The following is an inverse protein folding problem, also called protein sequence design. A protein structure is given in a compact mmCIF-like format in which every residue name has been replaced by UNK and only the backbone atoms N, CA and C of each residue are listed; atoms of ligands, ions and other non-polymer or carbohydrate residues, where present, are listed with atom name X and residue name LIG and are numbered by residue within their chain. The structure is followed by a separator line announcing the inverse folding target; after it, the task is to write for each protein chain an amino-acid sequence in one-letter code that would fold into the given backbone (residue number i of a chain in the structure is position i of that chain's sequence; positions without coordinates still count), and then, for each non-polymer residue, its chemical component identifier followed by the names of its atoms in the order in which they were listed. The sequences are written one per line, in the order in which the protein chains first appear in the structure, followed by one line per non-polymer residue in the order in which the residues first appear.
data_IF_657183840258
#
_entry.id   IF_657183840258
#
_cell.length_a   1.000
_cell.length_b   1.000
_cell.length_c   1.000
_cell.angle_alpha   90.00
_cell.angle_beta   90.00
_cell.angle_gamma   90.00
#
_symmetry.space_group_name_H-M   'P 1'
#
loop_
_entity.id
_entity.type
_entity.pdbx_description
1 polymer ?
#
# COMPACT_ATOMS: atom_id res chain seq x y z
N UNK A 1 27.52 -15.03 1.67
CA UNK A 1 27.50 -16.55 0.36
C UNK A 1 28.04 -16.07 -1.22
N UNK A 2 28.98 -16.35 -1.95
CA UNK A 2 28.91 -16.06 -2.85
C UNK A 2 28.32 -17.06 -4.13
N UNK A 3 27.03 -16.76 -4.77
CA UNK A 3 26.80 -17.49 -6.21
C UNK A 3 27.77 -17.58 -7.22
N UNK A 4 28.36 -18.00 -6.95
CA UNK A 4 29.53 -18.30 -8.48
C UNK A 4 28.65 -19.22 -9.62
N UNK A 5 27.85 -18.47 -10.39
CA UNK A 5 27.06 -19.33 -11.64
C UNK A 5 28.15 -19.49 -12.94
N UNK A 6 28.82 -20.80 -12.87
CA UNK A 6 29.38 -21.19 -13.96
C UNK A 6 28.43 -21.35 -15.17
N UNK A 7 28.65 -20.05 -15.89
CA UNK A 7 28.57 -20.19 -17.38
C UNK A 7 29.21 -20.39 -18.18
N UNK A 8 28.38 -21.79 -18.77
CA UNK A 8 29.23 -22.34 -19.63
C UNK A 8 29.01 -20.91 -21.65
N UNK A 9 29.65 -21.21 -22.08
CA UNK A 9 29.93 -20.40 -23.26
C UNK A 9 30.25 -21.55 -24.42
N UNK A 10 29.36 -21.56 -25.70
CA UNK A 10 29.50 -22.57 -26.44
C UNK A 10 30.07 -22.31 -27.53
N UNK A 11 31.34 -22.15 -27.44
CA UNK A 11 32.06 -21.64 -28.51
C UNK A 11 31.79 -22.06 -29.64
N UNK A 12 31.22 -21.10 -31.04
CA UNK A 12 31.30 -21.79 -32.27
C UNK A 12 30.38 -20.38 -32.71
N UNK A 13 31.43 -20.00 -34.26
CA UNK A 13 31.53 -18.84 -34.86
C UNK A 13 30.50 -18.57 -35.28
N UNK A 14 29.25 -17.54 -34.82
CA UNK A 14 28.14 -17.09 -34.85
C UNK A 14 27.72 -16.67 -33.83
N UNK A 15 26.87 -15.03 -33.89
CA UNK A 15 26.59 -14.21 -33.09
C UNK A 15 25.79 -15.14 -31.64
N UNK A 16 26.29 -15.17 -30.24
CA UNK A 16 25.64 -16.11 -29.50
C UNK A 16 24.38 -15.45 -29.00
N UNK A 17 23.50 -15.98 -29.41
CA UNK A 17 21.61 -15.08 -29.20
C UNK A 17 21.64 -15.62 -27.50
N UNK A 18 21.85 -16.40 -27.03
CA UNK A 18 21.58 -16.95 -26.04
C UNK A 18 22.48 -17.16 -24.56
N UNK A 19 22.54 -16.79 -23.34
CA UNK A 19 23.05 -17.45 -21.70
C UNK A 19 22.36 -18.26 -21.11
N UNK A 20 22.54 -19.87 -20.76
CA UNK A 20 21.92 -20.19 -20.33
C UNK A 20 22.88 -20.73 -18.65
N UNK A 21 22.14 -20.40 -17.36
CA UNK A 21 22.25 -20.93 -16.14
C UNK A 21 22.66 -22.01 -16.01
N UNK A 22 23.16 -22.72 -14.77
CA UNK A 22 22.97 -24.46 -14.57
C UNK A 22 22.20 -24.96 -14.21
N UNK A 23 21.08 -23.74 -13.32
CA UNK A 23 20.37 -23.88 -13.02
C UNK A 23 19.26 -24.30 -14.21
N UNK A 24 19.31 -23.80 -15.60
CA UNK A 24 18.77 -23.69 -16.64
C UNK A 24 17.46 -22.45 -16.38
N UNK A 25 17.47 -21.46 -16.16
CA UNK A 25 17.35 -19.98 -16.72
C UNK A 25 18.00 -19.74 -17.64
N UNK A 26 17.03 -19.13 -18.63
CA UNK A 26 17.68 -18.69 -19.96
C UNK A 26 17.81 -17.28 -20.12
N UNK A 27 18.64 -16.37 -20.68
CA UNK A 27 18.47 -15.39 -21.34
C UNK A 27 18.50 -15.28 -22.75
N UNK A 28 18.15 -14.43 -23.75
CA UNK A 28 17.99 -14.54 -24.85
C UNK A 28 17.23 -13.33 -26.03
N UNK A 29 17.70 -13.39 -27.43
CA UNK A 29 17.52 -12.69 -28.14
C UNK A 29 16.10 -13.65 -28.87
N UNK A 30 14.92 -13.26 -28.92
CA UNK A 30 13.82 -14.17 -29.87
C UNK A 30 13.63 -13.00 -31.13
N UNK A 31 13.26 -13.67 -31.88
CA UNK A 31 12.29 -12.87 -33.01
C UNK A 31 11.19 -13.33 -33.09
N UNK A 32 10.26 -12.32 -33.08
CA UNK A 32 8.45 -12.57 -33.09
C UNK A 32 8.02 -11.64 -33.54
N UNK A 33 7.34 -11.42 -34.61
CA UNK A 33 6.67 -10.88 -35.29
C UNK A 33 7.63 -10.24 -36.21
N UNK A 34 8.82 -10.37 -36.50
CA UNK A 34 9.61 -9.54 -37.09
C UNK A 34 10.17 -8.78 -36.79
N UNK A 35 10.17 -8.94 -35.20
CA UNK A 35 11.05 -7.72 -33.89
C UNK A 35 11.76 -8.19 -33.27
N UNK A 36 13.30 -8.31 -33.17
CA UNK A 36 14.20 -9.10 -31.94
C UNK A 36 13.96 -8.55 -30.36
N UNK A 37 13.04 -9.59 -29.52
CA UNK A 37 12.90 -9.11 -28.21
C UNK A 37 14.17 -9.98 -27.50
N UNK A 38 14.88 -9.31 -26.03
CA UNK A 38 15.13 -9.74 -25.43
C UNK A 38 14.53 -10.35 -24.49
N UNK A 39 14.50 -11.72 -24.28
CA UNK A 39 13.85 -12.42 -23.12
C UNK A 39 14.64 -12.79 -22.08
N UNK A 40 14.34 -13.10 -20.68
CA UNK A 40 14.81 -13.78 -20.03
C UNK A 40 13.75 -14.97 -19.39
N UNK A 41 14.06 -16.04 -18.99
CA UNK A 41 13.17 -17.33 -18.78
C UNK A 41 13.56 -17.84 -17.69
N UNK A 42 12.63 -17.84 -16.37
CA UNK A 42 13.23 -18.95 -15.43
C UNK A 42 13.30 -20.68 -16.10
N UNK A 43 13.59 -21.10 -14.83
CA UNK A 43 13.68 -22.88 -15.22
C UNK A 43 12.47 -23.71 -15.52
N UNK A 44 10.83 -22.76 -15.86
CA UNK A 44 10.65 -23.51 -16.22
C UNK A 44 10.14 -23.18 -17.40
N UNK A 45 10.51 -21.89 -18.32
CA UNK A 45 10.49 -21.89 -19.59
C UNK A 45 9.50 -20.03 -19.45
N UNK A 46 8.93 -19.86 -18.56
CA UNK A 46 8.31 -19.10 -17.89
C UNK A 46 9.24 -17.38 -18.04
N UNK A 47 8.34 -16.78 -18.68
CA UNK A 47 9.10 -14.79 -18.87
C UNK A 47 9.32 -14.26 -17.55
N UNK A 48 10.17 -13.62 -17.43
CA UNK A 48 10.56 -13.06 -15.79
C UNK A 48 11.17 -11.83 -16.42
N UNK A 49 11.80 -11.65 -17.60
CA UNK A 49 11.82 -10.19 -18.02
C UNK A 49 11.91 -10.25 -19.64
N UNK A 50 11.45 -9.00 -20.29
CA UNK A 50 10.59 -8.96 -21.33
C UNK A 50 11.46 -7.66 -21.87
N UNK A 51 12.40 -7.20 -23.05
CA UNK A 51 12.31 -5.89 -23.84
C UNK A 51 12.34 -5.93 -25.44
N UNK A 52 11.18 -4.99 -25.78
CA UNK A 52 10.85 -4.70 -26.74
C UNK A 52 11.51 -3.35 -27.21
N UNK A 53 12.48 -3.44 -28.17
CA UNK A 53 13.69 -2.10 -28.46
C UNK A 53 12.90 -1.29 -29.95
N UNK A 54 11.71 -1.85 -30.28
CA UNK A 54 11.07 -1.21 -31.52
C UNK A 54 9.94 0.02 -29.99
N UNK A 55 9.50 -0.82 -29.54
CA UNK A 55 8.29 0.11 -28.49
C UNK A 55 9.06 0.65 -27.46
N UNK A 56 10.36 0.46 -27.21
CA UNK A 56 11.09 0.78 -25.95
C UNK A 56 10.65 -0.17 -24.58
N UNK A 57 9.22 -0.65 -24.59
CA UNK A 57 8.90 -1.22 -23.70
C UNK A 57 9.72 -2.43 -22.63
N UNK A 58 9.91 -2.13 -21.46
CA UNK A 58 10.77 -3.49 -20.60
C UNK A 58 9.01 -3.77 -19.73
N UNK A 59 9.17 -4.83 -19.50
CA UNK A 59 8.64 -5.91 -18.68
C UNK A 59 9.31 -6.69 -17.44
N UNK A 60 9.25 -6.52 -16.48
CA UNK A 60 9.51 -7.51 -15.54
C UNK A 60 8.38 -8.17 -14.61
N UNK A 61 8.46 -9.75 -14.71
CA UNK A 61 7.21 -10.28 -14.43
C UNK A 61 8.01 -11.56 -13.46
N UNK A 62 7.04 -11.83 -12.30
CA UNK A 62 7.32 -12.74 -11.59
C UNK A 62 6.05 -13.44 -11.35
N UNK A 63 5.47 -14.79 -12.46
CA UNK A 63 4.77 -15.53 -12.19
C UNK A 63 4.27 -16.22 -11.28
N UNK A 64 5.27 -16.49 -10.31
CA UNK A 64 4.82 -17.10 -9.20
C UNK A 64 5.94 -16.80 -8.40
N UNK A 65 5.49 -16.47 -6.70
CA UNK A 65 6.53 -16.23 -5.94
C UNK A 65 6.59 -14.48 -5.52
N UNK A 66 7.23 -14.22 -5.13
CA UNK A 66 7.68 -12.47 -4.67
C UNK A 66 8.66 -11.61 -5.52
N UNK A 67 8.39 -10.75 -5.41
CA UNK A 67 9.58 -9.95 -6.10
C UNK A 67 9.62 -8.66 -5.26
N UNK A 68 10.66 -8.96 -4.55
CA UNK A 68 11.69 -7.90 -3.60
C UNK A 68 12.81 -7.07 -4.48
N UNK A 69 12.79 -5.65 -3.97
CA UNK A 69 14.03 -4.76 -4.44
C UNK A 69 14.31 -4.56 -2.99
N UNK A 70 15.95 -4.58 -3.05
CA UNK A 70 16.57 -4.43 -2.09
C UNK A 70 18.09 -3.17 -2.05
N UNK A 71 17.70 -2.37 -1.28
CA UNK A 71 18.95 -1.63 -1.63
C UNK A 71 19.29 -1.37 0.12
N UNK A 72 20.04 -2.77 0.88
CA UNK A 72 20.24 -2.53 1.93
C UNK A 72 21.25 -1.06 3.00
N UNK A 73 21.94 -0.35 1.90
CA UNK A 73 21.97 1.09 2.27
C UNK A 73 22.58 1.85 1.18
N UNK A 74 21.30 1.97 0.28
CA UNK A 74 21.13 3.05 -0.50
C UNK A 74 19.75 3.02 -0.60
N UNK A 75 19.20 3.73 -1.97
CA UNK A 75 17.69 4.05 -2.38
C UNK A 75 17.29 3.23 -3.35
N UNK A 76 16.13 3.17 -3.92
CA UNK A 76 15.44 2.90 -4.93
C UNK A 76 14.51 4.11 -5.02
N UNK A 77 14.42 4.54 -6.75
CA UNK A 77 13.88 5.51 -6.91
C UNK A 77 13.26 4.81 -7.99
N UNK A 78 11.68 5.66 -7.62
CA UNK A 78 11.04 5.17 -9.16
C UNK A 78 10.58 6.48 -9.89
N UNK A 79 10.95 6.69 -10.91
CA UNK A 79 11.14 7.79 -11.71
C UNK A 79 10.04 7.48 -13.26
N UNK A 80 9.13 8.64 -12.92
CA UNK A 80 8.53 8.50 -14.46
C UNK A 80 8.10 9.78 -15.18
N UNK A 81 8.06 10.17 -16.45
CA UNK A 81 7.83 10.89 -16.83
C UNK A 81 6.34 11.01 -16.70
N UNK A 82 5.38 10.43 -16.48
CA UNK A 82 4.21 9.84 -16.80
C UNK A 82 3.31 9.88 -15.60
N UNK A 83 3.63 8.96 -15.03
CA UNK A 83 3.49 8.41 -13.62
C UNK A 83 3.51 6.97 -13.41
N UNK A 84 3.20 6.99 -12.03
CA UNK A 84 3.21 5.23 -11.50
C UNK A 84 2.29 4.93 -10.93
N UNK A 85 1.72 3.68 -11.51
CA UNK A 85 0.51 2.77 -10.56
C UNK A 85 0.82 1.94 -10.14
N UNK A 86 0.40 1.54 -8.88
CA UNK A 86 0.18 0.57 -7.87
C UNK A 86 -1.14 0.36 -7.73
N UNK A 87 -1.86 -0.79 -8.31
CA UNK A 87 -2.23 -2.27 -8.54
C UNK A 87 -1.95 -3.41 -7.40
N UNK A 88 -3.23 -3.62 -6.59
CA UNK A 88 -3.03 -5.22 -6.02
C UNK A 88 -4.31 -4.99 -5.64
N UNK A 89 -5.00 -6.58 -5.57
CA UNK A 89 -6.27 -7.20 -5.54
C UNK A 89 -6.36 -6.94 -4.20
N UNK A 90 -5.55 -6.96 -3.23
CA UNK A 90 -5.84 -7.21 -1.78
C UNK A 90 -5.42 -5.79 -1.38
N UNK A 91 -4.48 -5.59 -0.79
CA UNK A 91 -3.92 -4.09 -0.55
C UNK A 91 -2.39 -4.11 -0.75
N UNK A 92 -1.94 -2.37 -0.72
CA UNK A 92 -1.08 -1.76 -0.86
C UNK A 92 -0.51 -1.24 0.31
N UNK A 93 0.30 -1.38 0.94
CA UNK A 93 1.33 -1.09 2.27
C UNK A 93 2.35 -0.48 1.82
N UNK A 94 2.27 0.92 2.59
CA UNK A 94 3.74 1.49 2.49
C UNK A 94 3.65 2.03 4.12
N UNK A 95 5.02 1.31 4.39
CA UNK A 95 5.29 1.32 5.44
C UNK A 95 7.10 2.52 6.07
N UNK A 96 7.17 3.18 6.86
CA UNK A 96 8.11 4.12 7.04
C UNK A 96 8.44 3.75 8.59
N UNK A 97 9.80 3.88 8.87
CA UNK A 97 10.12 3.94 10.50
C UNK A 97 10.11 4.99 10.62
N UNK A 98 10.08 6.11 9.85
CA UNK A 98 10.06 7.87 10.25
C UNK A 98 9.11 8.33 9.69
N UNK A 99 8.91 8.40 8.57
CA UNK A 99 8.07 9.52 7.79
C UNK A 99 7.03 8.76 6.42
N UNK A 100 5.97 8.74 6.08
CA UNK A 100 5.65 8.79 4.77
C UNK A 100 5.37 10.18 4.08
N UNK A 101 5.92 11.00 2.98
CA UNK A 101 5.61 12.08 2.69
C UNK A 101 4.61 11.52 1.18
N UNK A 102 3.94 12.16 0.98
CA UNK A 102 2.80 12.66 -0.33
C UNK A 102 3.04 14.44 -0.36
N UNK A 103 3.45 13.96 -2.05
CA UNK A 103 3.60 15.48 -2.13
C UNK A 103 2.91 15.86 -3.85
N UNK A 104 2.09 17.04 -3.58
CA UNK A 104 1.92 17.06 -5.82
C UNK A 104 2.03 18.78 -5.59
N UNK A 105 2.52 18.85 -6.64
CA UNK A 105 3.06 20.29 -6.90
C UNK A 105 2.80 20.84 -8.09
N UNK A 106 1.67 21.89 -8.40
CA UNK A 106 1.32 22.51 -9.69
C UNK A 106 2.78 22.49 -10.77
N UNK A 107 2.63 22.58 -11.74
CA UNK A 107 3.69 22.88 -12.70
C UNK A 107 3.47 24.47 -13.06
N UNK A 108 4.94 25.64 -12.22
CA UNK A 108 4.72 26.74 -12.55
C UNK A 108 3.69 27.53 -11.22
N UNK A 109 2.90 26.66 -10.79
CA UNK A 109 2.95 27.03 -9.10
C UNK A 109 3.60 27.28 -7.98
N UNK A 110 3.41 28.28 -6.48
CA UNK A 110 3.82 28.18 -5.91
C UNK A 110 3.59 27.56 -4.65
N UNK A 111 2.33 26.58 -4.80
CA UNK A 111 1.61 25.94 -4.55
C UNK A 111 2.19 24.21 -4.27
N UNK A 112 2.14 23.88 -3.24
CA UNK A 112 2.47 22.24 -3.22
C UNK A 112 1.28 22.11 -2.18
N UNK A 113 0.56 20.72 -2.26
CA UNK A 113 -0.19 20.00 -1.24
C UNK A 113 0.58 18.81 -0.56
N UNK A 114 1.17 18.85 0.61
CA UNK A 114 1.32 17.77 0.91
C UNK A 114 0.75 17.31 2.37
N UNK A 115 1.05 15.32 2.22
CA UNK A 115 0.26 14.77 2.82
C UNK A 115 1.57 14.19 3.83
N UNK A 116 1.46 14.16 5.33
CA UNK A 116 2.98 13.62 6.14
C UNK A 116 2.22 12.77 7.09
N UNK A 117 2.77 11.53 7.04
CA UNK A 117 2.26 10.32 8.37
C UNK A 117 3.93 10.74 9.02
N UNK A 118 3.66 10.88 10.30
CA UNK A 118 4.91 10.97 11.20
C UNK A 118 4.25 9.70 12.35
N UNK A 119 5.51 9.09 13.00
CA UNK A 119 5.58 7.64 14.15
C UNK A 119 4.76 7.76 14.69
N UNK A 120 4.16 8.76 15.50
CA UNK A 120 2.89 8.72 16.76
C UNK A 120 1.35 9.06 16.23
N UNK A 121 1.08 8.74 14.98
CA UNK A 121 -0.15 8.69 14.46
C UNK A 121 -0.55 10.04 13.86
N UNK A 122 0.81 11.21 13.73
CA UNK A 122 0.31 12.49 13.16
C UNK A 122 -0.12 12.62 11.96
N UNK A 123 -0.71 13.24 11.78
CA UNK A 123 -1.21 13.26 10.18
C UNK A 123 -1.34 14.66 9.82
N UNK A 124 -0.10 15.54 9.11
CA UNK A 124 -0.30 16.97 8.83
C UNK A 124 -0.63 16.91 7.22
N UNK A 125 -1.34 17.32 7.39
CA UNK A 125 -1.94 18.01 5.89
C UNK A 125 -1.82 19.52 5.29
N UNK A 126 -1.06 19.97 4.70
CA UNK A 126 -0.93 21.13 4.20
C UNK A 126 -1.40 21.29 2.85
N UNK A 127 -2.46 22.30 2.93
CA UNK A 127 -3.67 22.81 1.63
C UNK A 127 -3.78 23.87 1.75
N UNK A 128 -3.32 24.66 0.42
CA UNK A 128 -3.87 26.05 0.56
C UNK A 128 -5.83 26.13 0.01
N UNK A 129 -6.15 25.00 -0.44
CA UNK A 129 -7.41 25.10 -0.24
C UNK A 129 -8.01 23.63 -0.40
N UNK A 130 -8.82 23.68 0.92
CA UNK A 130 -9.36 22.24 1.16
C UNK A 130 -10.77 22.50 1.11
N UNK A 131 -10.60 21.40 -0.85
CA UNK A 131 -12.20 21.11 -0.92
C UNK A 131 -12.56 19.52 -0.53
N UNK A 132 -13.89 19.47 0.40
CA UNK A 132 -13.82 18.55 1.21
C UNK A 132 -13.89 16.74 0.41
N UNK A 133 -13.15 16.25 0.98
CA UNK A 133 -13.33 14.81 0.82
C UNK A 133 -12.70 14.08 2.48
N UNK A 134 -13.72 14.66 3.13
CA UNK A 134 -13.65 14.69 4.86
C UNK A 134 -14.15 13.78 5.14
N UNK A 135 -15.93 14.03 4.22
CA UNK A 135 -16.56 12.61 4.76
C UNK A 135 -16.24 11.21 4.02
N UNK A 136 -15.19 10.80 3.04
CA UNK A 136 -14.67 9.73 2.90
C UNK A 136 -13.69 9.15 3.93
N UNK A 137 -12.49 10.08 4.21
CA UNK A 137 -11.61 9.90 4.99
C UNK A 137 -12.08 9.99 6.64
N UNK A 138 -13.53 10.51 6.97
CA UNK A 138 -14.18 10.00 8.07
C UNK A 138 -15.01 8.85 8.21
N UNK A 139 -15.62 8.72 7.23
CA UNK A 139 -16.34 7.66 6.97
C UNK A 139 -15.66 6.18 6.80
N UNK A 140 -14.00 6.32 6.37
CA UNK A 140 -13.50 5.20 6.29
C UNK A 140 -12.64 4.83 7.21
N UNK A 141 -12.22 5.60 8.00
CA UNK A 141 -11.80 5.79 9.42
C UNK A 141 -12.90 5.41 10.38
N UNK A 142 -14.09 5.49 10.42
CA UNK A 142 -15.29 5.17 10.93
C UNK A 142 -15.57 3.86 10.57
N UNK A 143 -15.68 3.07 9.37
CA UNK A 143 -15.75 2.11 9.23
C UNK A 143 -14.51 1.16 9.49
N UNK A 144 -13.37 1.20 9.25
CA UNK A 144 -12.23 1.27 10.27
C UNK A 144 -11.77 0.34 11.52
N UNK A 145 -13.11 1.49 12.21
CA UNK A 145 -13.10 1.38 13.43
C UNK A 145 -14.53 0.76 14.26
N UNK A 146 -15.64 0.76 13.23
CA UNK A 146 -16.50 -0.49 12.97
C UNK A 146 -16.12 -1.44 12.85
N UNK A 147 -15.09 -2.07 11.77
CA UNK A 147 -14.80 -3.20 11.16
C UNK A 147 -14.09 -4.20 12.56
N UNK A 148 -14.27 -3.50 13.75
CA UNK A 148 -13.45 -4.14 14.57
C UNK A 148 -14.16 -3.72 15.74
N UNK A 149 -15.52 -2.93 15.59
CA UNK A 149 -16.28 -3.55 16.87
C UNK A 149 -18.01 -4.44 16.55
N UNK A 150 -17.57 -4.77 15.31
CA UNK A 150 -18.46 -5.95 15.39
C UNK A 150 -17.82 -7.70 14.95
N UNK A 151 -16.58 -7.58 15.16
CA UNK A 151 -16.51 -8.29 16.27
C UNK A 151 -16.15 -7.37 17.73
N UNK A 152 -16.28 -8.00 18.76
CA UNK A 152 -18.00 -8.99 18.91
C UNK A 152 -17.81 -9.09 20.86
N UNK A 153 -18.06 -9.68 21.71
CA UNK A 153 -17.20 -10.37 22.28
C UNK A 153 -15.61 -9.46 21.48
N UNK A 154 -15.38 -8.34 21.40
CA UNK A 154 -14.29 -7.70 21.03
C UNK A 154 -14.50 -6.23 22.36
N UNK A 155 -12.73 -6.31 23.26
CA UNK A 155 -13.00 -5.34 24.34
C UNK A 155 -13.19 -3.57 23.14
N UNK A 156 -13.59 -3.08 24.20
CA UNK A 156 -13.49 -1.63 24.59
C UNK A 156 -13.75 -0.67 25.60
N UNK A 157 -13.10 0.08 26.23
CA UNK A 157 -13.14 0.52 27.53
C UNK A 157 -13.93 2.06 27.89
N UNK A 158 -13.49 3.10 28.13
CA UNK A 158 -14.47 4.03 28.32
C UNK A 158 -15.73 4.54 27.48
N UNK A 159 -16.50 5.38 28.01
CA UNK A 159 -18.28 5.19 27.03
C UNK A 159 -18.66 6.76 27.86
N UNK A 160 -18.78 8.05 26.76
CA UNK A 160 -19.75 8.88 26.50
C UNK A 160 -20.46 9.41 25.80
N UNK A 161 -21.78 9.34 25.93
CA UNK A 161 -22.70 9.71 25.45
C UNK A 161 -22.89 11.77 25.15
N UNK A 162 -23.32 12.49 24.41
CA UNK A 162 -23.82 13.70 23.88
C UNK A 162 -24.53 13.87 23.11
N UNK A 163 -25.89 14.06 23.70
CA UNK A 163 -27.09 14.16 22.22
C UNK A 163 -27.65 15.37 22.27
N UNK A 164 -28.35 16.22 21.35
CA UNK A 164 -28.91 17.57 21.04
C UNK A 164 -30.18 16.83 20.28
N UNK A 165 -30.86 16.99 21.52
CA UNK A 165 -32.32 16.49 21.64
C UNK A 165 -32.56 15.70 22.62
N UNK A 166 -34.06 15.07 22.55
CA UNK A 166 -33.92 13.58 23.19
C UNK A 166 -33.65 12.27 23.31
N UNK A 167 -33.26 11.62 24.59
CA UNK A 167 -32.32 10.55 24.62
C UNK A 167 -33.10 9.46 25.05
N UNK A 168 -34.32 8.56 23.98
CA UNK A 168 -34.80 7.21 25.02
C UNK A 168 -33.86 6.07 25.29
N UNK A 169 -34.00 5.62 26.47
CA UNK A 169 -32.96 4.27 26.52
C UNK A 169 -34.35 3.06 27.13
N UNK A 170 -34.66 1.97 26.59
CA UNK A 170 -35.31 1.24 26.51
C UNK A 170 -35.26 -0.27 27.01
N UNK A 171 -35.21 -1.07 28.48
CA UNK A 171 -34.35 -2.30 28.66
C UNK A 171 -35.75 -2.81 29.82
N UNK A 172 -35.68 -4.24 29.76
CA UNK A 172 -36.57 -5.01 30.62
C UNK A 172 -35.65 -4.84 32.05
N UNK A 173 -34.86 -4.92 32.72
CA UNK A 173 -34.02 -4.16 33.46
C UNK A 173 -32.74 -3.42 33.48
N UNK A 174 -33.00 -2.50 34.40
CA UNK A 174 -31.14 -1.45 34.12
C UNK A 174 -30.61 -1.76 35.52
N UNK A 175 -28.85 -1.75 35.19
CA UNK A 175 -28.50 -1.96 36.45
C UNK A 175 -27.54 -0.82 36.71
N UNK A 176 -27.15 -0.28 37.23
CA UNK A 176 -25.96 0.67 36.95
C UNK A 176 -25.04 0.81 38.64
N UNK A 177 -23.73 0.16 38.48
CA UNK A 177 -22.38 -0.43 39.10
C UNK A 177 -21.48 0.72 39.13
N UNK A 178 -20.94 1.20 39.97
CA UNK A 178 -19.54 2.47 39.98
C UNK A 178 -18.58 1.62 41.42
N UNK A 179 -17.57 1.86 40.83
CA UNK A 179 -16.67 1.78 42.21
C UNK A 179 -16.64 3.02 43.11
N UNK A 180 -16.98 4.26 42.30
CA UNK A 180 -16.89 5.28 43.43
C UNK A 180 -17.96 5.95 43.43
N UNK A 181 -18.91 6.81 42.56
CA UNK A 181 -19.99 7.79 42.52
C UNK A 181 -20.53 7.77 40.92
N UNK A 182 -21.88 8.08 42.03
CA UNK A 182 -23.01 7.94 40.32
C UNK A 182 -23.70 9.54 40.79
N UNK A 183 -23.75 10.39 39.66
CA UNK A 183 -24.01 11.80 39.67
C UNK A 183 -24.91 12.32 38.56
N UNK A 184 -26.54 12.11 38.98
CA UNK A 184 -27.25 12.96 37.65
C UNK A 184 -27.62 13.84 38.42
N UNK A 185 -27.49 14.80 36.91
CA UNK A 185 -28.07 15.89 37.01
C UNK A 185 -28.90 16.52 35.94
N UNK A 186 -30.02 17.09 36.09
CA UNK A 186 -30.98 17.40 35.53
C UNK A 186 -32.21 18.56 35.85
N UNK A 187 -32.91 19.16 34.76
CA UNK A 187 -33.77 20.14 35.67
C UNK A 187 -35.32 20.11 36.08
N UNK A 188 -35.45 18.72 35.86
CA UNK A 188 -36.64 17.88 36.32
C UNK A 188 -36.50 16.39 36.28
N UNK A 189 -36.47 15.26 37.11
CA UNK A 189 -36.36 14.08 37.03
C UNK A 189 -37.87 13.59 37.46
N UNK A 190 -38.69 12.26 37.22
CA UNK A 190 -39.44 11.85 37.47
C UNK A 190 -38.89 10.07 37.58
N UNK A 191 -39.75 9.80 38.40
CA UNK A 191 -39.33 8.16 39.58
C UNK A 191 -40.08 8.04 39.44
N UNK A 192 -41.03 6.38 39.15
CA UNK A 192 -41.86 6.20 39.02
C UNK A 192 -41.78 4.52 39.20
#
# INVERSE_FOLDING_TARGET
MAVTALFKTSSGHGREKSLTSSSGARAEIVEQDGVEILQVRDTRQRVVFRFDPQTGQGELCVPKGDLNLHAPEGNINLLAGKGVQCRAAEEIVVQSNVAVRLSAREPGGDGATTLKLGPNGLLQLAARKMEATVETLVERARNSYRYVEQLSQVHAGRMRKWVKGAYHQQSGQATIKAEDKVKIRARRIHLG
#
